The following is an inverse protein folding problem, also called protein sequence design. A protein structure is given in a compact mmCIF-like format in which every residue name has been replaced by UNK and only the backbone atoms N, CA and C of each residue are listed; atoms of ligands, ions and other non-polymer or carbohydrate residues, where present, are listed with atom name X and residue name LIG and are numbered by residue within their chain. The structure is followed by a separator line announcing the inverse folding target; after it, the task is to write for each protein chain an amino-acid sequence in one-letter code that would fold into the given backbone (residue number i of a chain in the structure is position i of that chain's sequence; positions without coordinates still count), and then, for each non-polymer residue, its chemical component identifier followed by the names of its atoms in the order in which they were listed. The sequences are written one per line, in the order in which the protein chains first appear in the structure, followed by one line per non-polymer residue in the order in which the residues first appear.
data_IF_817798442310
#
_entry.id   IF_817798442310
#
_cell.length_a   1.000
_cell.length_b   1.000
_cell.length_c   1.000
_cell.angle_alpha   90.00
_cell.angle_beta   90.00
_cell.angle_gamma   90.00
#
_symmetry.space_group_name_H-M   'P 1'
#
loop_
_entity.id
_entity.type
_entity.pdbx_description
1 polymer ?
#
# COMPACT_ATOMS: atom_id res chain seq x y z
N UNK A 1 2.03 -10.72 -0.29
CA UNK A 1 2.98 -12.02 0.06
C UNK A 1 2.85 -11.87 1.81
N UNK A 2 2.77 -13.13 1.82
CA UNK A 2 3.06 -13.71 3.47
C UNK A 2 3.98 -12.83 4.69
N UNK A 3 4.99 -12.48 3.84
CA UNK A 3 6.26 -12.19 4.60
C UNK A 3 6.52 -10.96 5.19
N UNK A 4 5.48 -9.78 5.00
CA UNK A 4 5.59 -8.33 5.28
C UNK A 4 6.11 -7.39 4.09
N UNK A 5 6.27 -8.41 2.94
CA UNK A 5 7.15 -7.64 1.76
C UNK A 5 6.00 -7.19 1.01
N UNK A 6 5.94 -5.79 0.24
CA UNK A 6 4.75 -5.22 -1.08
C UNK A 6 5.90 -5.15 -1.95
N UNK A 7 5.34 -6.27 -3.20
CA UNK A 7 5.93 -5.38 -4.57
C UNK A 7 4.90 -4.48 -4.97
N UNK A 8 5.40 -3.65 -5.72
CA UNK A 8 4.52 -2.32 -6.57
C UNK A 8 5.35 -2.39 -7.88
N UNK A 9 4.81 -2.67 -8.95
CA UNK A 9 4.57 -2.16 -10.51
C UNK A 9 3.72 -0.74 -11.23
N UNK A 10 4.35 -0.44 -12.00
CA UNK A 10 3.87 0.76 -12.97
C UNK A 10 3.18 -0.19 -14.10
N UNK A 11 1.50 -0.31 -13.82
CA UNK A 11 0.52 -0.95 -14.99
C UNK A 11 0.37 0.06 -16.09
N UNK A 12 1.03 -0.28 -17.32
CA UNK A 12 0.42 0.24 -18.52
C UNK A 12 -0.94 -0.20 -18.90
N UNK A 13 -2.11 0.37 -18.56
CA UNK A 13 -3.02 0.09 -18.71
C UNK A 13 -3.52 -0.75 -20.43
N UNK A 14 -3.02 -0.04 -21.05
CA UNK A 14 -3.14 -0.06 -22.68
C UNK A 14 -2.87 -1.70 -23.22
N UNK A 15 -1.38 -2.20 -23.10
CA UNK A 15 -0.60 -3.26 -23.15
C UNK A 15 -0.72 -4.65 -22.14
N UNK A 16 -1.20 -3.79 -20.43
CA UNK A 16 -1.03 -5.10 -19.50
C UNK A 16 0.73 -5.21 -18.98
N UNK A 17 1.57 -4.40 -19.29
CA UNK A 17 3.34 -4.68 -18.91
C UNK A 17 3.06 -3.92 -17.46
N UNK A 18 3.77 -4.96 -16.75
CA UNK A 18 4.16 -4.45 -15.25
C UNK A 18 5.95 -3.72 -15.48
N UNK A 19 5.40 -2.58 -15.08
CA UNK A 19 7.10 -1.92 -14.90
C UNK A 19 7.92 -1.64 -13.92
N UNK A 20 8.98 -1.06 -13.91
CA UNK A 20 9.44 -0.20 -12.69
C UNK A 20 9.04 -1.71 -11.05
N UNK A 21 8.99 -2.43 -11.45
CA UNK A 21 9.56 -4.00 -9.97
C UNK A 21 9.74 -2.91 -9.12
N UNK A 22 9.47 -2.58 -8.17
CA UNK A 22 9.98 -2.76 -6.66
C UNK A 22 9.44 -3.12 -5.44
N UNK A 23 10.70 -3.72 -4.75
CA UNK A 23 10.28 -4.32 -3.10
C UNK A 23 10.44 -3.30 -2.31
N UNK A 24 9.45 -3.34 -1.19
CA UNK A 24 9.42 -2.62 0.03
C UNK A 24 9.38 -3.20 1.17
N UNK A 25 9.87 -3.50 2.17
CA UNK A 25 9.12 -3.97 3.56
C UNK A 25 8.26 -3.45 4.48
N UNK A 26 7.18 -3.98 4.86
CA UNK A 26 6.04 -2.97 5.70
C UNK A 26 6.49 -3.51 6.74
N UNK A 27 6.21 -4.41 7.31
CA UNK A 27 6.45 -5.56 8.39
C UNK A 27 7.41 -6.74 8.13
N UNK A 28 6.56 -7.83 9.04
CA UNK A 28 7.14 -9.09 9.05
C UNK A 28 5.37 -10.11 9.13
N UNK A 29 4.80 -9.82 9.21
CA UNK A 29 3.00 -10.74 8.88
C UNK A 29 2.97 -10.29 7.96
N UNK A 30 1.90 -11.21 7.32
CA UNK A 30 0.74 -10.72 5.79
C UNK A 30 -0.11 -9.95 6.33
N UNK A 31 0.36 -8.91 5.09
CA UNK A 31 0.00 -7.57 4.99
C UNK A 31 -1.66 -7.88 3.70
N UNK A 32 -2.24 -6.68 4.39
CA UNK A 32 -3.93 -6.91 3.51
C UNK A 32 -3.96 -5.47 2.85
N UNK A 33 -4.08 -5.14 1.63
CA UNK A 33 -4.36 -3.92 0.86
C UNK A 33 -5.91 -3.37 1.02
N UNK A 34 -6.38 -2.30 1.54
CA UNK A 34 -7.51 -1.72 0.90
C UNK A 34 -7.83 -0.05 0.29
N UNK A 35 -8.16 0.11 -0.63
CA UNK A 35 -8.33 1.23 -1.13
C UNK A 35 -9.23 2.52 -0.22
N UNK A 36 -9.34 3.42 -0.24
CA UNK A 36 -10.02 4.80 0.67
C UNK A 36 -9.70 6.08 -0.09
N UNK A 37 -11.06 6.78 -0.05
CA UNK A 37 -11.03 8.27 -0.68
C UNK A 37 -10.64 8.95 0.60
N UNK A 38 -9.86 9.86 0.49
CA UNK A 38 -9.82 11.44 1.33
C UNK A 38 -9.11 12.59 0.94
N UNK A 39 -10.18 13.85 0.93
CA UNK A 39 -9.61 15.00 0.40
C UNK A 39 -9.55 14.82 -1.04
N UNK A 40 -10.67 14.01 -1.91
CA UNK A 40 -10.80 14.07 -2.92
C UNK A 40 -9.36 13.18 -3.78
N UNK A 41 -8.53 12.08 -3.22
CA UNK A 41 -7.53 11.46 -3.69
C UNK A 41 -7.59 10.04 -3.26
N UNK A 42 -7.86 8.89 -3.71
CA UNK A 42 -7.40 7.71 -3.59
C UNK A 42 -6.44 7.71 -3.03
N UNK A 43 -6.32 6.76 -2.03
CA UNK A 43 -5.27 6.10 -0.89
C UNK A 43 -5.35 4.53 -0.23
N UNK A 44 -4.39 3.99 -0.22
CA UNK A 44 -4.31 2.08 -0.30
C UNK A 44 -3.71 2.38 1.23
N UNK A 45 -4.64 1.80 2.15
CA UNK A 45 -4.36 1.55 3.67
C UNK A 45 -3.52 -0.67 3.63
N UNK A 46 -2.56 -0.35 4.20
CA UNK A 46 -1.45 -1.48 4.31
C UNK A 46 -2.21 -2.06 5.58
N UNK A 47 -2.89 -2.94 6.27
CA UNK A 47 -3.37 -3.49 7.21
C UNK A 47 -2.51 -4.81 7.71
N UNK A 48 -1.14 -4.36 8.71
CA UNK A 48 -0.21 -5.66 9.28
C UNK A 48 -0.41 -5.53 10.46
N UNK A 49 1.24 -5.83 10.96
CA UNK A 49 1.62 -5.37 12.50
C UNK A 49 2.39 -3.87 12.48
N UNK A 50 2.67 -3.67 11.12
CA UNK A 50 3.16 -1.98 11.12
C UNK A 50 2.53 -1.29 10.01
N UNK A 51 0.89 -1.36 10.19
CA UNK A 51 0.16 -0.44 9.36
C UNK A 51 0.55 0.74 9.06
N UNK A 52 0.22 0.80 7.98
CA UNK A 52 0.87 2.16 6.58
C UNK A 52 -0.13 2.91 5.51
N UNK A 53 0.45 3.82 5.52
CA UNK A 53 -0.94 4.77 4.23
C UNK A 53 -0.05 4.79 2.93
N UNK A 54 -0.49 4.43 2.02
CA UNK A 54 0.43 3.94 0.71
C UNK A 54 -0.24 5.57 -0.27
N UNK A 55 0.42 6.34 -0.76
CA UNK A 55 -0.04 7.22 -1.85
C UNK A 55 0.91 8.06 -2.33
N UNK A 56 0.23 8.69 -3.67
CA UNK A 56 1.12 8.99 -4.62
C UNK A 56 1.53 10.87 -3.87
N UNK A 57 3.06 11.31 -4.13
CA UNK A 57 3.10 12.43 -4.37
C UNK A 57 4.11 12.61 -5.27
N UNK A 58 4.33 13.51 -6.20
CA UNK A 58 4.93 13.86 -7.17
C UNK A 58 5.64 13.01 -7.74
N UNK A 59 4.42 11.83 -8.31
CA UNK A 59 4.59 10.60 -9.13
C UNK A 59 5.76 10.05 -8.53
N UNK A 60 5.90 10.16 -7.08
CA UNK A 60 6.77 8.78 -6.28
C UNK A 60 5.54 8.26 -5.07
N UNK A 61 5.38 7.15 -4.67
CA UNK A 61 4.99 5.95 -3.98
C UNK A 61 5.04 6.37 -3.12
N UNK A 62 4.43 6.71 -1.43
CA UNK A 62 5.61 7.17 -0.22
C UNK A 62 4.29 5.99 0.57
N UNK A 63 5.11 5.69 1.70
CA UNK A 63 4.43 4.88 2.94
C UNK A 63 4.90 5.35 4.17
N UNK A 64 3.33 6.02 4.77
CA UNK A 64 3.30 6.71 6.12
C UNK A 64 2.67 5.65 7.39
N UNK A 65 3.95 5.34 7.87
CA UNK A 65 3.01 5.06 8.79
C UNK A 65 2.23 5.25 9.69
N UNK A 66 1.53 4.59 10.10
CA UNK A 66 0.08 4.90 11.31
C UNK A 66 0.31 4.44 12.67
N UNK A 67 0.03 5.52 13.38
CA UNK A 67 0.29 5.30 15.04
C UNK A 67 -0.63 4.28 15.60
N UNK A 68 -0.62 3.05 15.22
CA UNK A 68 -1.11 1.99 15.72
C UNK A 68 -0.55 1.00 15.83
N UNK A 69 -0.78 0.21 16.63
CA UNK A 69 0.09 -0.65 17.42
C UNK A 69 0.13 -2.30 15.47
N UNK A 70 -1.89 -2.43 15.34
CA UNK A 70 -1.78 -3.61 14.68
C UNK A 70 -3.16 -3.07 14.53
N UNK A 71 -3.25 -3.29 12.60
CA UNK A 71 -4.64 -3.42 11.96
C UNK A 71 -4.47 -4.50 11.58
N UNK A 72 -5.90 -5.33 11.48
CA UNK A 72 -6.37 -6.64 10.65
C UNK A 72 -6.66 -6.31 9.19
N UNK A 73 -8.04 -5.17 9.48
CA UNK A 73 -8.78 -5.26 8.15
C UNK A 73 -9.36 -3.51 8.81
N UNK A 74 -9.56 -3.14 7.37
CA UNK A 74 -9.62 -1.92 7.32
C UNK A 74 -10.74 -1.72 5.91
N UNK A 75 -11.79 -0.74 6.53
CA UNK A 75 -12.89 -0.55 5.45
C UNK A 75 -13.37 1.06 5.30
N UNK A 76 -13.71 1.90 4.44
CA UNK A 76 -14.13 3.23 4.24
C UNK A 76 -15.76 2.96 5.00
N UNK A 77 -15.82 4.23 5.99
CA UNK A 77 -17.46 4.24 6.06
C UNK A 77 -18.32 4.56 5.12
#
# INVERSE_FOLDING_TARGET
LGDGHLLNFQLDTSSGELRDRKKVSLGTQPTTLRTFSSKSATHVFAASDRPAVIYSKNKKLIYSNVNLKEVSHMCPF
#
